data_IF_053258968249
#
_entry.id   IF_053258968249
#
_cell.length_a   1.000
_cell.length_b   1.000
_cell.length_c   1.000
_cell.angle_alpha   90.00
_cell.angle_beta   90.00
_cell.angle_gamma   90.00
#
_symmetry.space_group_name_H-M   'P 1'
#
loop_
_entity.id
_entity.type
_entity.pdbx_description
1 polymer ?
#
# COMPACT_ATOMS: atom_id res chain seq x y z
N UNK A 1 11.41 4.11 -5.31
CA UNK A 1 9.62 3.47 -5.08
C UNK A 1 10.12 3.48 -4.15
N UNK A 2 9.22 4.15 -3.31
CA UNK A 2 8.53 4.12 -1.37
C UNK A 2 7.15 3.69 -1.48
N UNK A 3 6.57 3.25 0.09
CA UNK A 3 5.17 3.39 0.28
C UNK A 3 4.46 4.59 -0.29
N UNK A 4 4.84 5.89 0.30
CA UNK A 4 4.16 7.00 -0.61
C UNK A 4 3.73 7.72 -2.03
N UNK A 5 5.33 6.39 -2.57
CA UNK A 5 5.13 6.36 -4.30
C UNK A 5 3.56 5.54 -4.79
N UNK A 6 3.16 5.10 -4.20
CA UNK A 6 1.35 4.43 -4.61
C UNK A 6 0.53 5.28 -5.05
N UNK A 7 0.76 6.82 -3.99
CA UNK A 7 0.15 7.75 -4.32
C UNK A 7 0.01 8.09 -6.49
N UNK A 8 1.11 7.80 -6.99
CA UNK A 8 0.64 7.48 -8.08
C UNK A 8 0.35 6.74 -9.12
N UNK A 9 -0.28 5.74 -8.81
CA UNK A 9 -0.65 4.75 -9.21
C UNK A 9 -1.59 4.74 -9.29
N UNK A 10 -2.79 4.17 -10.23
CA UNK A 10 -4.35 4.51 -10.56
C UNK A 10 -4.82 3.44 -10.02
N UNK A 11 -6.08 4.22 -9.54
CA UNK A 11 -7.22 3.05 -8.88
C UNK A 11 -7.46 1.55 -9.08
N UNK A 12 -7.22 1.48 -10.43
CA UNK A 12 -7.05 0.00 -10.83
C UNK A 12 -5.89 -0.72 -10.11
N UNK A 13 -4.60 -0.13 -10.66
CA UNK A 13 -3.66 -0.67 -9.74
C UNK A 13 -3.75 -0.82 -7.95
N UNK A 14 -4.20 0.20 -7.37
CA UNK A 14 -4.28 0.11 -6.13
C UNK A 14 -5.12 -1.09 -5.98
N UNK A 15 -6.94 -1.29 -6.31
CA UNK A 15 -7.38 -2.44 -6.62
C UNK A 15 -6.65 -3.60 -7.07
N UNK A 16 -5.96 -3.84 -7.76
CA UNK A 16 -5.28 -4.93 -7.76
C UNK A 16 -4.33 -5.11 -6.56
N UNK A 17 -2.97 -4.71 -6.34
CA UNK A 17 -2.42 -4.66 -4.88
C UNK A 17 -3.43 -4.94 -3.88
N UNK A 18 -4.58 -4.17 -3.27
CA UNK A 18 -5.71 -4.45 -2.41
C UNK A 18 -5.74 -5.96 -2.20
N UNK A 19 -6.26 -6.91 -3.44
CA UNK A 19 -6.81 -7.87 -3.52
C UNK A 19 -5.38 -8.90 -3.58
N UNK A 20 -4.20 -8.39 -2.97
CA UNK A 20 -3.22 -9.41 -2.76
C UNK A 20 -2.78 -9.17 -1.36
N UNK A 21 -2.87 -7.87 -0.53
CA UNK A 21 -2.34 -8.10 0.71
C UNK A 21 -3.53 -8.13 1.83
N UNK A 22 -2.75 -9.06 2.58
CA UNK A 22 -3.70 -9.27 4.15
C UNK A 22 -4.15 -8.13 4.69
N UNK A 23 -5.26 -8.55 5.51
CA UNK A 23 -5.68 -7.11 6.19
C UNK A 23 -4.98 -6.63 7.15
N UNK A 24 -3.68 -7.75 7.92
CA UNK A 24 -3.02 -7.53 8.85
C UNK A 24 -2.08 -6.47 8.41
N UNK A 25 -1.23 -6.45 7.37
CA UNK A 25 -0.43 -5.23 6.48
C UNK A 25 -0.82 -5.35 5.93
N UNK A 26 -2.17 -4.71 5.57
CA UNK A 26 -2.75 -2.80 5.47
C UNK A 26 -3.18 -2.16 6.14
N UNK A 27 -4.06 -2.87 7.63
CA UNK A 27 -3.81 -2.21 8.84
C UNK A 27 -2.66 -1.36 9.87
N UNK A 28 -1.45 -2.46 9.57
CA UNK A 28 -0.06 -1.95 10.16
C UNK A 28 0.34 -0.51 9.51
N UNK A 29 0.52 -1.31 7.66
CA UNK A 29 1.06 -0.19 6.59
C UNK A 29 0.64 1.51 6.83
N UNK A 30 -0.83 1.48 7.39
CA UNK A 30 -1.53 2.36 7.13
C UNK A 30 -1.44 3.28 8.66
N UNK A 31 -0.76 2.72 9.74
CA UNK A 31 -0.35 3.67 10.80
C UNK A 31 0.24 4.84 10.66
N UNK A 32 1.21 4.38 9.83
CA UNK A 32 2.47 5.60 8.83
C UNK A 32 2.37 6.06 8.06
N UNK A 33 0.90 5.60 7.35
CA UNK A 33 1.05 6.53 6.02
C UNK A 33 0.33 7.81 5.94
N UNK A 34 0.57 8.68 5.11
CA UNK A 34 -0.24 10.04 4.83
C UNK A 34 -1.30 9.91 4.68
N UNK A 35 -2.27 10.86 5.01
CA UNK A 35 -4.11 10.69 4.90
C UNK A 35 -4.10 11.01 3.78
N UNK A 36 -3.63 11.66 2.47
CA UNK A 36 -3.46 11.84 0.93
C UNK A 36 -4.09 10.39 0.57
N UNK A 37 -2.85 8.95 1.16
CA UNK A 37 -2.66 8.09 0.61
C UNK A 37 -3.54 6.95 1.87
N UNK A 38 -3.75 7.36 2.86
CA UNK A 38 -5.14 6.89 2.97
C UNK A 38 -6.35 6.76 2.55
N UNK A 39 -6.65 7.95 2.22
CA UNK A 39 -7.81 8.35 1.32
C UNK A 39 -8.21 7.77 -0.17
N UNK A 40 -6.50 7.69 -0.67
CA UNK A 40 -6.67 6.87 -2.29
C UNK A 40 -6.93 5.51 -1.68
N UNK A 41 -6.18 4.74 -0.80
CA UNK A 41 -6.98 3.17 -0.69
C UNK A 41 -7.77 3.28 0.05
N UNK A 42 -8.66 4.23 0.54
CA UNK A 42 -9.64 3.91 1.09
C UNK A 42 -11.18 4.18 0.32
N UNK A 43 -10.36 5.10 -0.87
CA UNK A 43 -11.26 5.06 -2.08
C UNK A 43 -11.49 3.87 -3.11
N UNK A 44 -10.23 3.19 -2.95
CA UNK A 44 -10.74 1.73 -3.85
C UNK A 44 -11.17 0.78 -3.20
N UNK A 45 -11.29 0.78 -2.12
CA UNK A 45 -12.45 -0.20 -1.13
C UNK A 45 -13.84 -0.04 -1.13
N UNK A 46 -14.67 -1.37 -0.34
CA UNK A 46 -16.03 -0.87 -0.23
C UNK A 46 -16.15 -0.33 0.95
N UNK A 47 -17.45 0.48 1.18
CA UNK A 47 -17.72 1.08 2.60
C UNK A 47 -17.33 0.07 3.76
N UNK A 48 -18.30 -0.90 3.88
CA UNK A 48 -18.07 -1.74 5.10
C UNK A 48 -16.42 -1.96 4.83
N UNK A 49 -15.81 -2.69 4.05
CA UNK A 49 -14.24 -2.80 4.02
C UNK A 49 -13.41 -2.10 4.93
N UNK A 50 -14.08 -0.31 4.57
CA UNK A 50 -13.41 1.11 4.70
C UNK A 50 -13.63 0.84 6.35
N UNK A 51 -14.80 0.71 6.95
CA UNK A 51 -15.68 0.71 8.58
C UNK A 51 -14.65 -0.08 9.14
N UNK A 52 -14.89 -1.60 8.85
CA UNK A 52 -14.44 -2.60 9.43
C UNK A 52 -12.63 -2.44 9.61
N UNK A 53 -11.65 -1.89 8.77
CA UNK A 53 -10.03 -1.61 8.58
C UNK A 53 -9.95 -0.70 9.80
N UNK A 54 -10.90 0.27 9.65
CA UNK A 54 -10.71 1.53 10.58
C UNK A 54 -11.22 1.39 12.03
N UNK A 55 -12.41 0.78 11.99
CA UNK A 55 -12.21 0.01 13.49
C UNK A 55 -11.06 -1.01 14.47
N UNK A 56 -10.80 -1.87 13.09
CA UNK A 56 -9.64 -2.91 13.34
C UNK A 56 -8.42 -1.95 14.28
N UNK A 57 -8.51 -0.74 13.40
CA UNK A 57 -6.92 0.46 13.46
C UNK A 57 -6.92 1.34 14.48
N UNK A 58 -8.24 1.55 15.09
CA UNK A 58 -8.58 2.32 16.41
C UNK A 58 -8.37 1.33 17.79
N UNK A 59 -9.02 -0.35 17.29
CA UNK A 59 -8.42 -1.11 18.66
C UNK A 59 -6.83 -1.57 18.43
N UNK A 60 -5.92 -1.15 17.24
CA UNK A 60 -4.57 -1.39 17.56
C UNK A 60 -4.15 -1.01 18.63
N UNK A 61 -3.34 -1.27 19.77
CA UNK A 61 -2.45 -1.23 20.58
C UNK A 61 -1.54 -0.45 20.05
N UNK A 62 -0.03 -0.13 20.69
CA UNK A 62 0.92 0.72 20.35
C UNK A 62 1.67 -0.23 19.54
N UNK A 63 2.16 -0.35 18.26
CA UNK A 63 3.26 -0.59 17.08
C UNK A 63 4.52 -0.53 17.03
N UNK A 64 5.45 -1.16 16.93
CA UNK A 64 7.08 -0.50 16.59
C UNK A 64 7.15 -0.87 14.90
N UNK A 65 7.66 0.60 15.14
CA UNK A 65 7.86 1.53 13.40
C UNK A 65 8.37 0.10 12.73
N UNK A 66 9.41 -0.52 13.23
CA UNK A 66 10.29 -1.89 12.61
C UNK A 66 8.85 -2.75 12.06
N UNK A 67 7.73 -3.21 12.53
CA UNK A 67 6.77 -4.02 11.94
C UNK A 67 5.76 -2.89 10.91
N UNK A 68 5.27 -1.74 11.47
CA UNK A 68 4.74 -1.36 10.23
C UNK A 68 5.70 -0.88 8.99
N UNK A 69 7.02 -0.94 9.01
CA UNK A 69 8.30 -0.64 8.24
C UNK A 69 7.51 -1.89 6.96
N UNK A 70 8.11 -3.19 8.16
CA UNK A 70 7.75 -4.28 7.31
C UNK A 70 6.61 -4.44 6.77
N UNK A 71 5.13 -4.43 7.13
CA UNK A 71 4.49 -4.50 6.21
C UNK A 71 4.22 -3.78 5.39
N UNK A 72 4.50 -2.46 5.17
CA UNK A 72 4.34 -1.73 4.13
C UNK A 72 5.43 -1.91 2.80
N UNK A 73 6.57 -2.59 3.57
CA UNK A 73 8.25 -3.34 2.29
C UNK A 73 6.86 -4.70 2.00
N UNK A 74 6.18 -5.16 2.39
CA UNK A 74 5.28 -6.56 2.10
C UNK A 74 4.61 -5.83 0.48
N UNK A 75 3.98 -5.15 0.89
CA UNK A 75 2.76 -4.17 -0.02
C UNK A 75 3.90 -3.64 -1.08
N UNK A 76 5.03 -3.19 -1.37
CA UNK A 76 6.19 -2.53 -1.97
C UNK A 76 6.30 -4.20 -3.11
N UNK A 77 6.49 -5.07 -2.10
CA UNK A 77 7.00 -6.04 -3.06
C UNK A 77 6.03 -6.96 -4.19
N UNK A 78 4.70 -6.47 -3.47
CA UNK A 78 3.35 -6.88 -4.30
C UNK A 78 3.18 -5.86 -5.40
N UNK A 79 3.07 -4.56 -5.41
CA UNK A 79 3.42 -4.08 -6.12
C UNK A 79 4.25 -3.92 -7.69
N UNK A 80 5.03 -4.14 -7.05
CA UNK A 80 6.83 -4.10 -7.86
C UNK A 80 6.29 -5.56 -8.65
N UNK A 81 5.93 -7.09 -8.11
CA UNK A 81 5.98 -7.97 -8.62
C UNK A 81 4.37 -7.65 -9.77
N UNK A 82 3.28 -7.02 -9.51
CA UNK A 82 2.39 -6.71 -10.55
C UNK A 82 2.61 -5.79 -11.73
N UNK A 83 3.42 -4.70 -11.15
CA UNK A 83 4.09 -4.23 -12.34
C UNK A 83 5.22 -4.96 -13.23
N UNK A 84 5.96 -5.60 -12.77
CA UNK A 84 6.52 -7.01 -13.71
C UNK A 84 5.89 -7.68 -14.20
N UNK A 85 4.25 -8.08 -13.96
CA UNK A 85 3.59 -8.93 -14.62
C UNK A 85 2.89 -7.93 -15.36
N UNK A 86 3.50 -6.40 -15.70
CA UNK A 86 1.85 -5.54 -16.11
C UNK A 86 0.66 -5.42 -15.69
N UNK A 87 0.33 -5.56 -14.94
CA UNK A 87 -0.51 -5.31 -14.19
C UNK A 87 -1.26 -4.17 -13.73
N UNK A 88 0.23 -3.33 -13.36
CA UNK A 88 -0.16 -1.90 -12.73
C UNK A 88 1.19 -1.37 -13.82
N UNK A 89 1.28 0.25 -13.31
CA UNK A 89 2.39 0.78 -13.74
C UNK A 89 2.53 1.85 -12.67
N UNK A 90 3.97 1.71 -12.12
CA UNK A 90 4.49 2.54 -11.33
C UNK A 90 5.00 3.76 -11.68
N UNK A 91 4.81 4.47 -11.36
CA UNK A 91 5.28 6.06 -11.69
C UNK A 91 6.52 5.86 -10.92
N UNK A 92 8.12 5.28 -11.14
CA UNK A 92 9.09 5.88 -10.20
C UNK A 92 9.42 7.14 -10.18
N UNK A 93 9.49 7.74 -9.09
CA UNK A 93 9.77 9.22 -9.45
C UNK A 93 11.26 9.73 -9.62
N UNK A 94 11.08 10.18 -10.75
CA UNK A 94 12.70 10.83 -11.32
C UNK A 94 13.67 10.18 -11.14
N UNK A 95 13.64 9.38 -12.59
CA UNK A 95 14.99 9.45 -13.94
C UNK A 95 15.94 8.43 -12.85
N UNK A 96 16.24 7.07 -13.78
CA UNK A 96 17.10 6.32 -13.90
C UNK A 96 16.67 5.25 -12.55
N UNK A 97 16.94 3.88 -12.36
CA UNK A 97 18.05 2.92 -13.11
C UNK A 97 17.35 1.87 -13.65
N UNK A 98 17.40 1.17 -14.06
CA UNK A 98 17.37 -0.38 -14.36
C UNK A 98 18.91 -0.57 -14.43
N UNK A 99 19.42 -0.72 -12.81
CA UNK A 99 20.45 -1.68 -12.08
C UNK A 99 19.82 -2.65 -11.47
N UNK A 100 19.92 -3.82 -12.20
CA UNK A 100 20.60 -4.98 -11.79
C UNK A 100 21.13 -5.51 -13.02
N UNK A 101 22.18 -5.26 -12.87
CA UNK A 101 23.59 -6.50 -13.89
C UNK A 101 23.75 -7.43 -12.14
#
# INVERSE_FOLDING_TARGET
>A
FVFEDLLSVDDRGIQAILKEVSTDDLKLALKLASDDLKTKIFGCMSSRAVEMLKEDMEIMGPTRVKDVEGAQQAIIKIAKRLEQEGKIQLMSGGGGEDEFV
#
